data_IF_642870094555
#
_entry.id   IF_642870094555
#
_cell.length_a   1.000
_cell.length_b   1.000
_cell.length_c   1.000
_cell.angle_alpha   90.00
_cell.angle_beta   90.00
_cell.angle_gamma   90.00
#
_symmetry.space_group_name_H-M   'P 1'
#
loop_
_entity.id
_entity.type
_entity.pdbx_description
1 polymer ?
#
# COMPACT_ATOMS: atom_id res chain seq x y z
N UNK A 1 15.85 5.86 42.50
CA UNK A 1 15.51 6.04 40.98
C UNK A 1 16.46 5.90 40.40
N UNK A 2 16.59 4.57 39.20
CA UNK A 2 17.76 4.12 39.21
C UNK A 2 18.12 5.24 37.26
N UNK A 3 19.12 5.62 37.32
CA UNK A 3 19.72 6.67 36.02
C UNK A 3 19.54 5.66 34.65
N UNK A 4 19.76 4.23 34.82
CA UNK A 4 19.34 3.53 33.48
C UNK A 4 17.66 3.82 33.15
N UNK A 5 16.44 3.95 33.91
CA UNK A 5 15.15 3.76 33.61
C UNK A 5 14.78 5.25 33.44
N UNK A 6 15.57 6.26 34.01
CA UNK A 6 15.38 7.78 32.92
C UNK A 6 15.85 7.39 31.16
N UNK A 7 17.32 6.99 31.15
CA UNK A 7 17.57 7.08 29.83
C UNK A 7 16.61 6.12 29.35
N UNK A 8 16.22 5.18 29.58
CA UNK A 8 15.15 4.11 28.75
C UNK A 8 13.84 4.80 28.48
N UNK A 9 13.35 6.09 29.61
CA UNK A 9 12.37 6.60 29.40
C UNK A 9 12.79 7.79 28.40
N UNK A 10 14.00 8.60 28.25
CA UNK A 10 14.06 9.43 27.02
C UNK A 10 14.26 9.01 25.48
N UNK A 11 14.79 7.69 25.61
CA UNK A 11 15.70 6.94 24.54
C UNK A 11 14.08 6.54 23.34
N UNK A 12 12.48 6.30 24.51
CA UNK A 12 11.51 5.83 24.07
C UNK A 12 10.48 7.06 24.14
N UNK A 13 10.60 7.67 24.69
CA UNK A 13 9.97 9.54 23.86
C UNK A 13 10.61 9.72 23.09
N UNK A 14 11.93 9.95 22.83
CA UNK A 14 12.67 10.52 21.82
C UNK A 14 12.31 9.44 20.34
N UNK A 15 12.04 8.16 20.13
CA UNK A 15 11.71 7.48 19.40
C UNK A 15 10.22 7.38 19.07
N UNK A 16 9.14 7.81 20.41
CA UNK A 16 7.79 8.06 20.01
C UNK A 16 7.53 9.70 19.48
N UNK A 17 8.34 10.36 19.09
CA UNK A 17 8.43 11.66 18.79
C UNK A 17 9.22 11.60 17.21
N UNK A 18 10.00 10.90 16.77
CA UNK A 18 10.57 10.98 15.53
C UNK A 18 9.55 10.08 14.83
N UNK A 19 8.52 9.38 15.40
CA UNK A 19 8.18 8.08 14.54
C UNK A 19 6.28 9.33 14.13
N UNK A 20 6.34 10.49 14.96
CA UNK A 20 5.15 11.43 14.60
C UNK A 20 6.11 12.21 13.59
N UNK A 21 7.37 12.92 14.23
CA UNK A 21 8.20 13.38 12.81
C UNK A 21 8.29 13.14 11.46
N UNK A 22 8.14 11.53 11.60
CA UNK A 22 8.69 10.74 10.18
C UNK A 22 7.59 10.53 9.58
N UNK A 23 6.22 10.79 10.26
CA UNK A 23 4.53 10.54 9.21
C UNK A 23 4.64 12.24 8.83
N UNK A 24 5.31 13.30 9.42
CA UNK A 24 5.18 15.54 8.86
C UNK A 24 6.59 14.37 7.92
N UNK A 25 6.55 13.90 6.79
CA UNK A 25 8.07 13.72 5.96
C UNK A 25 8.03 14.97 5.25
N UNK A 26 9.31 15.74 4.62
CA UNK A 26 9.62 16.65 3.67
C UNK A 26 8.54 16.14 2.41
N UNK A 27 8.11 15.58 2.12
CA UNK A 27 7.13 15.00 1.10
C UNK A 27 5.33 16.74 1.63
N UNK A 28 5.32 17.09 2.72
CA UNK A 28 4.03 18.26 2.89
C UNK A 28 4.74 19.36 2.24
N UNK A 29 5.48 19.59 1.77
CA UNK A 29 6.16 20.78 1.75
C UNK A 29 6.01 21.48 0.11
N UNK A 30 5.93 20.78 -0.66
CA UNK A 30 6.03 20.64 -2.24
C UNK A 30 4.81 20.01 -2.96
N UNK A 31 4.29 19.26 -2.67
CA UNK A 31 2.95 18.65 -3.42
C UNK A 31 1.83 19.94 -2.83
N UNK A 32 0.92 19.73 -3.80
CA UNK A 32 -0.57 20.32 -3.95
C UNK A 32 -1.07 19.41 -2.89
N UNK A 33 -2.45 19.90 -2.06
CA UNK A 33 -3.02 19.06 -1.29
C UNK A 33 -4.03 18.18 -1.95
N UNK A 34 -2.71 16.73 -2.25
CA UNK A 34 -3.65 16.14 -3.18
C UNK A 34 -4.83 15.57 -2.80
N UNK A 35 -5.81 16.04 -3.32
CA UNK A 35 -7.41 15.21 -2.78
C UNK A 35 -7.11 13.97 -2.06
N UNK A 36 -6.86 13.49 -0.85
CA UNK A 36 -7.32 12.24 -0.33
C UNK A 36 -7.73 12.01 -0.46
N UNK A 37 -7.29 10.49 -1.28
CA UNK A 37 -8.30 9.32 -1.83
C UNK A 37 -8.71 8.56 -0.90
N UNK A 38 -10.49 8.28 -0.59
CA UNK A 38 -10.88 7.84 0.73
C UNK A 38 -10.39 6.23 0.17
N UNK A 39 -10.29 5.64 1.27
CA UNK A 39 -9.75 3.92 1.51
C UNK A 39 -10.76 3.09 0.76
N UNK A 40 -12.13 3.34 0.69
CA UNK A 40 -13.23 2.42 -0.35
C UNK A 40 -12.84 2.65 -1.81
N UNK A 41 -12.43 4.29 -2.11
CA UNK A 41 -12.05 4.63 -3.30
C UNK A 41 -10.73 3.76 -3.52
N UNK A 42 -9.52 3.61 -2.90
CA UNK A 42 -8.46 3.07 -3.63
C UNK A 42 -8.46 1.76 -3.35
N UNK A 43 -9.35 1.13 -2.97
CA UNK A 43 -10.09 -0.42 -3.46
C UNK A 43 -10.31 -0.91 -4.76
N UNK A 44 -11.23 0.19 -4.67
CA UNK A 44 -12.04 -0.01 -6.03
C UNK A 44 -11.25 0.37 -7.27
N UNK A 45 -9.77 1.30 -7.24
CA UNK A 45 -9.02 1.63 -8.40
C UNK A 45 -8.64 0.39 -9.02
N UNK A 46 -7.60 -0.30 -7.48
CA UNK A 46 -7.28 -1.40 -7.12
C UNK A 46 -7.84 -2.83 -7.99
N UNK A 47 -9.17 -2.97 -8.00
CA UNK A 47 -9.59 -3.90 -8.06
C UNK A 47 -9.99 -3.94 -9.76
N UNK A 48 -10.41 -2.68 -10.42
CA UNK A 48 -10.40 -2.30 -11.43
C UNK A 48 -9.09 -2.86 -12.22
N UNK A 49 -8.09 -1.69 -12.11
CA UNK A 49 -6.32 -2.28 -12.52
C UNK A 49 -6.36 -3.94 -12.51
N UNK A 50 -6.60 -4.26 -11.61
CA UNK A 50 -5.46 -5.87 -11.07
C UNK A 50 -6.72 -6.75 -12.69
N UNK A 51 -8.19 -6.63 -12.17
CA UNK A 51 -9.09 -7.14 -13.45
C UNK A 51 -8.76 -6.78 -14.75
N UNK A 52 -8.09 -5.74 -14.97
CA UNK A 52 -8.23 -5.34 -16.60
C UNK A 52 -6.90 -5.67 -17.04
N UNK A 53 -5.70 -6.15 -15.80
CA UNK A 53 -4.35 -6.76 -16.50
C UNK A 53 -4.83 -7.84 -16.45
N UNK A 54 -5.05 -8.69 -15.70
CA UNK A 54 -5.70 -10.41 -15.55
C UNK A 54 -6.74 -11.17 -16.63
N UNK A 55 -7.65 -10.04 -16.83
CA UNK A 55 -9.04 -10.30 -17.77
C UNK A 55 -8.55 -11.24 -18.94
N UNK A 56 -7.75 -10.40 -19.90
CA UNK A 56 -7.24 -11.21 -21.28
C UNK A 56 -6.28 -12.31 -21.13
N UNK A 57 -5.52 -12.23 -20.25
CA UNK A 57 -4.08 -13.72 -19.92
C UNK A 57 -5.13 -14.94 -19.11
N UNK A 58 -6.37 -14.62 -18.23
CA UNK A 58 -7.10 -15.47 -18.01
C UNK A 58 -8.18 -15.92 -19.13
N UNK A 59 -8.72 -15.03 -19.81
CA UNK A 59 -9.33 -15.46 -21.00
C UNK A 59 -8.61 -16.37 -22.00
N UNK A 60 -7.34 -15.98 -22.61
CA UNK A 60 -6.44 -16.88 -23.35
C UNK A 60 -6.30 -18.39 -22.78
N UNK A 61 -5.79 -18.40 -21.04
CA UNK A 61 -5.47 -19.71 -20.42
C UNK A 61 -7.35 -20.41 -20.49
N UNK A 62 -8.11 -20.05 -20.40
CA UNK A 62 -9.53 -20.53 -20.25
C UNK A 62 -9.69 -21.17 -21.66
N UNK A 63 -9.50 -20.42 -22.75
CA UNK A 63 -9.59 -20.63 -24.07
C UNK A 63 -8.61 -21.89 -24.64
N UNK A 64 -7.78 -22.56 -24.33
CA UNK A 64 -6.32 -23.00 -24.32
C UNK A 64 -6.60 -24.27 -25.17
N UNK A 65 -7.95 -25.03 -24.33
CA UNK A 65 -8.10 -26.48 -24.80
C UNK A 65 -8.95 -26.04 -26.52
N UNK A 66 -9.83 -25.10 -26.69
CA UNK A 66 -10.61 -24.88 -27.52
C UNK A 66 -9.43 -24.50 -28.78
N UNK A 67 -8.18 -23.48 -28.26
CA UNK A 67 -6.97 -23.62 -28.91
C UNK A 67 -6.47 -25.07 -29.58
N UNK A 68 -6.15 -25.83 -28.56
CA UNK A 68 -5.45 -26.82 -29.11
C UNK A 68 -6.74 -27.72 -29.92
N UNK A 69 -7.67 -27.87 -30.16
CA UNK A 69 -8.91 -28.59 -30.78
C UNK A 69 -9.29 -29.61 -30.07
N UNK A 70 -8.95 -29.39 -28.58
CA UNK A 70 -9.23 -30.69 -27.63
C UNK A 70 -10.75 -30.74 -27.24
N UNK A 71 -11.61 -31.11 -28.40
CA UNK A 71 -13.13 -31.09 -27.90
C UNK A 71 -13.43 -32.41 -26.95
N UNK A 72 -13.75 -32.46 -25.79
CA UNK A 72 -13.72 -33.35 -24.49
C UNK A 72 -15.00 -32.57 -23.35
#
# INVERSE_FOLDING_TARGET
MNSALRKAASVFRSSVMQTRSSSVGPYSVSLPKGIKMSTPEKVAHISVIVTTIFAYPVWVLLHLREYRGIKD
#
